data_IF_602068978710
#
_entry.id   IF_602068978710
#
_cell.length_a   1.000
_cell.length_b   1.000
_cell.length_c   1.000
_cell.angle_alpha   90.00
_cell.angle_beta   90.00
_cell.angle_gamma   90.00
#
_symmetry.space_group_name_H-M   'P 1'
#
loop_
_entity.id
_entity.type
_entity.pdbx_description
1 polymer ?
#
# COMPACT_ATOMS: atom_id res chain seq x y z
N UNK A 1 -1.06 27.77 -14.52
CA UNK A 1 -0.62 27.15 -13.45
C UNK A 1 -2.06 26.03 -12.95
N UNK A 2 -1.77 24.94 -12.50
CA UNK A 2 -3.21 24.26 -11.97
C UNK A 2 -2.80 25.13 -10.33
N UNK A 3 -4.14 25.03 -9.68
CA UNK A 3 -4.66 25.72 -8.45
C UNK A 3 -4.13 24.25 -7.60
N UNK A 4 -4.10 23.12 -7.87
CA UNK A 4 -3.74 22.09 -7.00
C UNK A 4 -2.42 21.06 -7.42
N UNK A 5 -1.64 20.55 -6.70
CA UNK A 5 -0.64 20.10 -6.91
C UNK A 5 -1.07 18.47 -7.24
N UNK A 6 -1.34 18.08 -7.45
CA UNK A 6 -2.18 16.54 -7.85
C UNK A 6 -0.83 15.52 -7.55
N UNK A 7 -1.05 14.74 -7.06
CA UNK A 7 0.22 13.38 -6.30
C UNK A 7 0.98 12.87 -7.54
N UNK A 8 0.13 12.97 -8.89
CA UNK A 8 0.98 12.42 -9.92
C UNK A 8 2.02 13.48 -10.45
N UNK A 9 1.23 14.46 -10.80
CA UNK A 9 2.58 15.77 -10.78
C UNK A 9 3.29 15.96 -9.94
N UNK A 10 3.34 15.74 -8.84
CA UNK A 10 4.50 16.09 -7.58
C UNK A 10 5.26 14.87 -7.90
N UNK A 11 5.02 13.80 -8.25
CA UNK A 11 5.85 12.40 -8.55
C UNK A 11 6.51 12.83 -9.80
N UNK A 12 6.21 12.83 -10.87
CA UNK A 12 6.92 13.50 -11.77
C UNK A 12 7.93 14.44 -12.21
N UNK A 13 7.61 15.18 -11.08
CA UNK A 13 9.12 16.32 -10.81
C UNK A 13 10.41 15.58 -9.91
N UNK A 14 10.19 14.49 -9.23
CA UNK A 14 11.13 13.78 -8.06
C UNK A 14 11.76 12.43 -8.91
N UNK A 15 10.68 12.01 -9.96
CA UNK A 15 11.27 9.99 -10.38
C UNK A 15 11.16 10.67 -11.56
N UNK A 16 12.28 9.56 -12.46
CA UNK A 16 12.31 9.84 -14.02
C UNK A 16 10.91 8.32 -13.91
N UNK A 17 9.62 8.60 -15.01
CA UNK A 17 9.27 7.62 -15.73
C UNK A 17 7.52 7.76 -14.98
N UNK A 18 6.80 6.64 -14.96
CA UNK A 18 5.63 6.42 -13.94
C UNK A 18 5.97 5.55 -12.77
N UNK A 19 5.46 6.24 -11.18
CA UNK A 19 5.61 5.89 -10.13
C UNK A 19 4.30 5.11 -10.13
N UNK A 20 3.94 4.06 -10.00
CA UNK A 20 2.41 3.20 -9.64
C UNK A 20 3.09 2.65 -8.04
N UNK A 21 1.53 3.31 -7.63
CA UNK A 21 1.58 2.43 -6.04
C UNK A 21 0.91 1.15 -5.82
N UNK A 22 1.84 -0.07 -5.56
CA UNK A 22 1.52 -1.43 -4.93
C UNK A 22 0.66 -1.71 -3.60
N UNK A 23 -0.48 -1.57 -3.41
CA UNK A 23 -1.25 -2.03 -2.26
C UNK A 23 -0.66 -3.10 -1.62
N UNK A 24 -0.21 -3.02 0.00
CA UNK A 24 0.26 -4.22 0.16
C UNK A 24 -0.94 -4.36 1.97
N UNK A 25 -1.53 -5.28 2.32
CA UNK A 25 -2.07 -5.56 3.43
C UNK A 25 -0.96 -6.29 4.17
N UNK A 26 -0.92 -5.77 5.36
CA UNK A 26 0.10 -6.26 6.21
C UNK A 26 -0.52 -6.68 7.40
N UNK A 27 -1.85 -7.55 7.40
CA UNK A 27 -2.26 -7.30 8.32
C UNK A 27 -2.95 -6.74 9.46
N UNK A 28 -2.69 -5.43 9.00
CA UNK A 28 -3.26 -4.32 10.19
C UNK A 28 -4.67 -4.88 10.82
N UNK A 29 -4.92 -3.94 11.88
CA UNK A 29 -6.74 -3.76 11.99
C UNK A 29 -6.70 -1.96 12.31
N UNK A 30 -7.99 -1.85 12.67
CA UNK A 30 -8.11 -0.09 13.34
C UNK A 30 -8.69 0.07 14.35
N UNK A 31 -8.66 1.22 15.40
CA UNK A 31 -9.66 1.10 16.36
C UNK A 31 -10.86 1.47 16.12
N UNK A 32 -11.74 1.43 14.84
CA UNK A 32 -12.76 1.27 14.76
C UNK A 32 -12.94 0.00 14.41
N UNK A 33 -12.63 -1.17 14.20
CA UNK A 33 -12.64 -2.83 14.15
C UNK A 33 -12.63 -3.58 15.42
N UNK A 34 -11.62 -3.10 16.01
CA UNK A 34 -11.12 -3.96 16.98
C UNK A 34 -12.01 -3.86 18.24
N UNK A 35 -13.15 -2.88 18.47
CA UNK A 35 -13.54 -2.53 19.98
C UNK A 35 -13.53 -1.34 20.68
N UNK A 36 -12.06 -1.21 20.19
CA UNK A 36 -11.42 -0.13 20.74
C UNK A 36 -11.56 1.61 21.54
N UNK A 37 -12.40 1.60 19.88
CA UNK A 37 -13.26 3.02 19.69
C UNK A 37 -14.04 2.98 18.78
N UNK A 38 -14.63 1.88 18.29
CA UNK A 38 -15.92 1.10 17.52
C UNK A 38 -15.50 -0.59 16.77
N UNK A 39 -16.65 -0.47 16.53
CA UNK A 39 -17.24 -2.26 15.93
C UNK A 39 -17.33 -2.14 14.90
N UNK A 40 -16.99 -2.87 13.89
CA UNK A 40 -17.56 -3.45 12.72
C UNK A 40 -16.53 -2.78 11.51
N UNK A 41 -16.26 -1.22 12.06
CA UNK A 41 -15.56 -0.27 11.59
C UNK A 41 -16.34 0.82 10.72
N UNK A 42 -15.59 1.94 9.88
CA UNK A 42 -16.05 2.96 9.14
C UNK A 42 -17.58 2.54 8.11
N UNK A 43 -18.61 3.34 8.02
CA UNK A 43 -19.27 3.22 7.34
C UNK A 43 -19.20 3.25 5.87
N UNK A 44 -18.44 4.08 5.73
CA UNK A 44 -18.11 4.17 4.00
C UNK A 44 -16.44 3.10 3.64
N UNK A 45 -15.93 2.55 4.89
CA UNK A 45 -14.61 2.01 4.77
C UNK A 45 -14.67 0.51 4.01
N UNK A 46 -14.88 0.37 3.20
CA UNK A 46 -14.89 -1.09 2.29
C UNK A 46 -13.70 -1.19 2.07
N UNK A 47 -12.27 -1.88 2.66
CA UNK A 47 -11.05 -1.86 1.60
C UNK A 47 -10.69 -2.84 0.55
N UNK A 48 -11.78 -3.88 0.56
CA UNK A 48 -12.23 -5.17 0.28
C UNK A 48 -12.32 -5.03 -1.47
N UNK A 49 -13.21 -3.88 -1.70
CA UNK A 49 -13.60 -2.93 -2.67
C UNK A 49 -12.01 -2.29 -4.02
N UNK A 50 -11.45 -1.71 -2.72
CA UNK A 50 -9.88 -1.64 -3.22
C UNK A 50 -8.78 -2.03 -3.25
N UNK A 51 -8.84 -3.85 -2.77
CA UNK A 51 -7.67 -4.19 -2.89
C UNK A 51 -7.56 -4.80 -4.14
N UNK A 52 -6.87 -4.87 -4.59
CA UNK A 52 -6.89 -5.82 -5.99
C UNK A 52 -6.02 -7.58 -5.34
N UNK A 53 -6.62 -8.62 -6.18
CA UNK A 53 -6.42 -10.07 -5.57
C UNK A 53 -5.58 -10.10 -4.74
N UNK A 54 -4.31 -9.44 -5.42
CA UNK A 54 -2.92 -10.25 -5.31
C UNK A 54 -2.96 -9.28 -3.58
N UNK A 55 -3.88 -8.36 -2.83
CA UNK A 55 -3.18 -7.88 -2.11
C UNK A 55 -3.89 -8.78 -0.36
N UNK A 56 -3.67 -9.67 -0.42
CA UNK A 56 -4.07 -10.45 0.58
C UNK A 56 -2.93 -10.76 2.02
N UNK A 57 -3.85 -10.56 3.18
CA UNK A 57 -3.05 -10.61 4.32
C UNK A 57 -2.17 -11.93 5.07
N UNK A 58 -2.64 -12.91 3.71
CA UNK A 58 -2.15 -14.53 4.19
C UNK A 58 -0.74 -14.18 3.48
N UNK A 59 -0.71 -13.64 2.44
CA UNK A 59 0.47 -13.74 1.62
C UNK A 59 1.87 -12.43 2.37
N UNK A 60 3.04 -12.81 2.50
CA UNK A 60 4.22 -11.88 2.71
C UNK A 60 4.02 -10.64 1.85
N UNK A 61 4.62 -9.65 2.67
CA UNK A 61 4.56 -8.00 2.00
C UNK A 61 5.35 -8.63 0.35
N UNK A 62 6.81 -9.30 0.89
CA UNK A 62 7.43 -9.69 -0.50
C UNK A 62 6.59 -10.38 -1.68
N UNK A 63 5.88 -10.92 -1.85
CA UNK A 63 5.27 -11.66 -2.52
C UNK A 63 3.72 -11.12 -2.83
N UNK A 64 3.01 -9.94 -2.18
CA UNK A 64 2.08 -9.02 -2.42
C UNK A 64 2.89 -7.95 -3.66
N UNK A 65 3.93 -7.63 -3.29
CA UNK A 65 4.79 -6.74 -3.98
C UNK A 65 5.11 -7.15 -5.28
N UNK A 66 6.03 -8.36 -5.08
CA UNK A 66 6.37 -8.89 -6.46
C UNK A 66 4.81 -9.53 -7.48
N UNK A 67 4.14 -9.76 -7.09
CA UNK A 67 2.76 -10.26 -7.88
C UNK A 67 1.81 -8.68 -8.31
N UNK A 68 2.38 -7.61 -7.58
CA UNK A 68 1.64 -5.90 -7.68
C UNK A 68 2.29 -5.89 -8.97
N UNK A 69 3.87 -5.38 -9.25
CA UNK A 69 4.87 -5.19 -9.87
C UNK A 69 4.85 -6.15 -11.85
N UNK A 70 4.42 -7.37 -11.67
CA UNK A 70 3.77 -8.32 -12.38
C UNK A 70 2.56 -7.89 -13.07
N UNK A 71 1.49 -7.69 -12.15
CA UNK A 71 0.75 -7.20 -12.70
C UNK A 71 0.25 -5.49 -13.57
N UNK A 72 1.41 -4.79 -12.92
CA UNK A 72 1.30 -3.50 -13.37
C UNK A 72 2.31 -3.23 -14.56
N UNK A 73 3.54 -4.29 -14.74
CA UNK A 73 4.71 -4.10 -15.83
C UNK A 73 3.82 -3.97 -16.95
N UNK A 74 3.16 -4.65 -17.24
CA UNK A 74 2.58 -4.81 -18.43
C UNK A 74 1.86 -3.46 -18.95
N UNK A 75 1.56 -2.31 -18.49
CA UNK A 75 1.40 -1.01 -18.42
C UNK A 75 1.53 0.19 -19.12
N UNK A 76 3.01 -0.09 -18.76
CA UNK A 76 3.97 1.45 -19.12
C UNK A 76 5.40 0.30 -19.37
N UNK A 77 5.82 0.74 -20.20
CA UNK A 77 7.39 0.42 -20.52
C UNK A 77 8.55 0.38 -19.34
N UNK A 78 8.38 1.71 -19.13
CA UNK A 78 9.19 2.05 -18.15
C UNK A 78 8.35 2.63 -16.53
N UNK A 79 8.24 1.54 -15.61
CA UNK A 79 8.05 2.11 -14.25
C UNK A 79 8.56 1.61 -12.79
N UNK A 80 8.69 2.70 -11.82
CA UNK A 80 9.08 2.68 -10.73
C UNK A 80 8.01 2.66 -9.85
N UNK A 81 7.93 1.93 -8.52
CA UNK A 81 7.19 0.94 -7.62
C UNK A 81 6.92 1.55 -6.36
N UNK A 82 5.55 1.81 -5.78
CA UNK A 82 5.75 2.64 -4.28
C UNK A 82 4.71 1.80 -3.66
N UNK A 83 5.45 0.68 -2.32
CA UNK A 83 5.00 0.19 -1.54
C UNK A 83 3.94 0.99 -0.59
N UNK A 84 2.56 0.37 -0.59
CA UNK A 84 1.58 1.34 0.13
C UNK A 84 0.72 0.74 0.52
N UNK A 85 1.32 0.66 1.89
CA UNK A 85 0.21 -0.31 3.37
C UNK A 85 -1.31 0.82 3.16
N UNK A 86 -1.75 -0.41 2.57
CA UNK A 86 -3.05 0.23 2.26
C UNK A 86 -3.95 -0.03 3.52
N UNK A 87 -4.12 -0.83 3.53
CA UNK A 87 -5.09 -1.59 4.59
C UNK A 87 -5.00 -1.50 5.94
N UNK A 88 -6.49 -0.75 6.85
CA UNK A 88 -6.12 -0.04 8.06
C UNK A 88 -4.82 0.43 8.52
N UNK A 89 -4.67 0.52 9.84
CA UNK A 89 -3.71 1.09 10.44
C UNK A 89 -2.82 0.70 11.32
N UNK A 90 -1.70 1.18 11.22
CA UNK A 90 -0.50 0.80 12.66
C UNK A 90 -0.49 1.06 13.94
N UNK A 91 -1.65 1.51 13.95
CA UNK A 91 -1.85 2.18 15.65
C UNK A 91 -1.24 1.53 16.66
N UNK A 92 -1.95 -0.20 16.52
CA UNK A 92 -1.71 -0.54 17.39
C UNK A 92 -0.11 -1.73 17.20
N UNK A 93 0.72 -1.42 16.32
CA UNK A 93 2.02 -2.39 15.71
C UNK A 93 2.94 -1.95 16.78
N UNK A 94 3.96 -2.94 17.55
CA UNK A 94 4.95 -2.71 18.01
C UNK A 94 6.18 -2.10 16.97
N UNK A 95 7.16 -1.15 16.99
CA UNK A 95 7.85 -0.03 16.60
C UNK A 95 8.66 -1.42 15.55
N UNK A 96 9.38 -2.25 16.45
CA UNK A 96 9.86 -3.33 15.61
C UNK A 96 9.67 -4.67 14.91
N UNK A 97 8.24 -4.58 14.83
CA UNK A 97 7.01 -5.16 13.97
C UNK A 97 6.82 -4.44 12.88
N UNK A 98 6.80 -3.22 13.13
CA UNK A 98 6.57 -2.24 11.46
C UNK A 98 8.19 -1.92 10.64
N UNK A 99 9.14 -2.17 11.41
CA UNK A 99 10.35 -2.04 10.83
C UNK A 99 10.23 -3.07 10.09
N UNK A 100 10.31 -4.06 10.48
CA UNK A 100 10.70 -5.67 9.92
C UNK A 100 9.70 -5.72 8.91
N UNK A 101 8.15 -4.82 8.59
CA UNK A 101 7.40 -5.25 7.41
C UNK A 101 8.37 -4.14 6.34
N UNK A 102 8.99 -2.67 6.99
CA UNK A 102 8.99 -1.47 6.01
C UNK A 102 10.64 -2.24 5.27
N UNK A 103 11.19 -2.72 5.64
CA UNK A 103 12.74 -3.63 5.23
C UNK A 103 12.17 -4.77 4.40
N UNK A 104 11.69 -5.35 4.62
CA UNK A 104 10.66 -6.70 3.36
C UNK A 104 10.66 -5.95 2.45
N UNK A 105 9.87 -4.46 2.70
CA UNK A 105 9.27 -4.21 1.63
C UNK A 105 9.93 -3.41 1.00
N UNK A 106 11.02 -2.53 1.43
CA UNK A 106 12.33 -1.89 0.72
C UNK A 106 13.49 -2.87 0.22
N UNK A 107 13.46 -4.67 0.60
CA UNK A 107 14.61 -5.11 0.28
C UNK A 107 13.80 -5.79 -1.29
N UNK A 108 12.34 -5.34 -2.21
CA UNK A 108 12.14 -5.74 -3.54
C UNK A 108 12.72 -4.58 -4.34
N UNK A 109 13.66 -4.81 -5.44
CA UNK A 109 13.66 -4.08 -5.89
C UNK A 109 12.61 -3.22 -7.11
N UNK A 110 12.60 -2.06 -7.17
CA UNK A 110 11.39 -1.14 -8.25
C UNK A 110 11.58 -0.15 -8.32
#
# INVERSE_FOLDING_TARGET
MTRYNDFGSFLKKHFEGKVQKISVHAGFTCPNRDGSKGYGGCTYCNNQTFSPDYCQSDKSISQQIAEGIRFFSRKYPQMQYLAYFQSYTNTYGETAGLIQKYEEALSIPG
#
